data_IF_872704319900
#
_entry.id   IF_872704319900
#
_cell.length_a   1.000
_cell.length_b   1.000
_cell.length_c   1.000
_cell.angle_alpha   90.00
_cell.angle_beta   90.00
_cell.angle_gamma   90.00
#
_symmetry.space_group_name_H-M   'P 1'
#
loop_
_entity.id
_entity.type
_entity.pdbx_description
1 polymer ?
#
# COMPACT_ATOMS: atom_id res chain seq x y z
N UNK A 1 -1.05 13.53 -0.99
CA UNK A 1 -1.43 15.16 -0.36
C UNK A 1 -3.00 15.51 -0.97
N UNK A 2 -3.16 15.80 -2.08
CA UNK A 2 -4.62 15.83 -2.65
C UNK A 2 -6.09 15.12 -1.99
N UNK A 3 -5.65 13.68 -1.97
CA UNK A 3 -6.52 12.35 -1.54
C UNK A 3 -7.00 13.00 -0.34
N UNK A 4 -5.40 13.55 0.48
CA UNK A 4 -5.74 13.60 2.19
C UNK A 4 -6.61 14.98 2.36
N UNK A 5 -6.17 15.76 1.36
CA UNK A 5 -6.65 17.32 1.85
C UNK A 5 -8.85 17.41 1.04
N UNK A 6 -8.43 16.52 0.36
CA UNK A 6 -10.14 16.21 -0.34
C UNK A 6 -10.93 15.21 0.78
N UNK A 7 -10.41 14.34 1.36
CA UNK A 7 -11.57 13.31 1.82
C UNK A 7 -10.86 13.25 3.40
N UNK A 8 -9.92 14.33 3.64
CA UNK A 8 -10.12 14.45 5.24
C UNK A 8 -10.76 15.71 5.85
N UNK A 9 -11.49 16.25 4.89
CA UNK A 9 -12.37 17.05 5.54
C UNK A 9 -13.71 16.61 5.97
N UNK A 10 -14.08 15.65 5.13
CA UNK A 10 -15.52 14.43 5.42
C UNK A 10 -15.54 13.67 6.06
N UNK A 11 -14.29 12.86 6.21
CA UNK A 11 -13.76 11.16 6.78
C UNK A 11 -12.77 11.29 7.64
N UNK A 12 -12.21 12.32 7.97
CA UNK A 12 -10.90 12.66 8.67
C UNK A 12 -10.57 11.61 9.59
N UNK A 13 -11.27 10.50 10.58
CA UNK A 13 -11.16 9.88 10.86
C UNK A 13 -10.79 8.20 10.60
N UNK A 14 -11.37 7.92 9.20
CA UNK A 14 -11.27 6.75 8.46
C UNK A 14 -9.98 6.80 7.79
N UNK A 15 -9.67 7.96 7.66
CA UNK A 15 -8.68 7.80 6.32
C UNK A 15 -7.46 8.49 6.89
N UNK A 16 -6.37 7.42 7.06
CA UNK A 16 -4.85 7.45 7.68
C UNK A 16 -3.39 7.89 6.72
N UNK A 17 -2.61 8.76 7.22
CA UNK A 17 -1.33 8.16 6.08
C UNK A 17 -0.17 8.09 7.05
N UNK A 18 0.71 7.28 6.56
CA UNK A 18 2.15 7.64 7.00
C UNK A 18 3.33 7.44 6.20
N UNK A 19 3.82 8.54 6.20
CA UNK A 19 4.89 9.22 6.01
C UNK A 19 5.99 9.19 6.24
N UNK A 20 7.39 9.48 5.91
CA UNK A 20 8.59 9.48 6.98
C UNK A 20 8.34 10.31 7.44
N UNK A 21 8.71 10.75 8.78
CA UNK A 21 8.34 11.87 10.35
C UNK A 21 6.98 11.93 10.10
N UNK A 22 5.64 11.42 9.96
CA UNK A 22 4.28 11.58 9.71
C UNK A 22 3.53 10.78 10.07
N UNK A 23 2.95 10.71 10.81
CA UNK A 23 1.68 9.68 10.96
C UNK A 23 0.40 10.02 11.58
N UNK A 24 -0.31 9.14 11.00
CA UNK A 24 -2.02 10.16 11.46
C UNK A 24 -3.18 8.62 11.55
N UNK A 25 -2.39 7.39 11.33
CA UNK A 25 -2.78 6.25 11.92
C UNK A 25 -3.51 5.80 13.11
N UNK A 26 -4.64 5.86 13.20
CA UNK A 26 -5.49 5.74 14.71
C UNK A 26 -6.15 4.39 14.28
N UNK A 27 -6.92 4.00 15.54
CA UNK A 27 -7.76 2.73 15.70
C UNK A 27 -9.14 2.72 14.71
N UNK A 28 -9.47 4.17 14.18
CA UNK A 28 -10.89 4.31 13.50
C UNK A 28 -10.33 4.60 12.18
N UNK A 29 -9.00 4.23 11.37
CA UNK A 29 -8.41 4.38 10.65
C UNK A 29 -8.63 2.74 9.55
N UNK A 30 -9.59 2.75 9.00
CA UNK A 30 -9.86 1.90 7.77
C UNK A 30 -9.27 1.93 6.09
N UNK A 31 -8.22 3.09 6.16
CA UNK A 31 -7.45 3.58 4.87
C UNK A 31 -6.33 3.94 4.98
N UNK A 32 -5.41 3.18 4.93
CA UNK A 32 -3.85 4.22 4.94
C UNK A 32 -3.14 4.41 4.39
N UNK A 33 -2.95 6.05 3.63
CA UNK A 33 -1.90 5.97 2.67
C UNK A 33 -0.61 5.40 3.64
N UNK A 34 0.24 4.43 2.91
CA UNK A 34 1.52 4.51 3.61
C UNK A 34 2.83 4.75 2.32
N UNK A 35 3.70 5.34 2.25
CA UNK A 35 4.86 4.88 1.19
C UNK A 35 5.35 3.53 1.37
N UNK A 36 6.27 3.77 -0.31
CA UNK A 36 6.39 1.84 0.02
C UNK A 36 7.25 1.75 0.81
N UNK A 37 8.50 2.54 0.98
CA UNK A 37 9.65 2.02 1.70
C UNK A 37 9.36 2.00 3.26
N UNK A 38 8.27 2.80 3.75
CA UNK A 38 7.82 2.32 5.23
C UNK A 38 6.88 0.57 5.08
N UNK A 39 6.12 0.60 4.03
CA UNK A 39 5.60 -0.54 4.20
C UNK A 39 6.69 -1.64 3.98
N UNK A 40 7.54 -1.55 3.42
CA UNK A 40 8.58 -2.07 2.89
C UNK A 40 9.59 -2.62 4.90
N UNK A 41 9.58 -1.60 5.27
CA UNK A 41 9.96 -1.67 6.75
C UNK A 41 8.96 -2.28 7.48
N UNK A 42 7.92 -2.18 7.31
CA UNK A 42 7.05 -2.64 8.55
C UNK A 42 6.92 -4.53 8.05
N UNK A 43 7.14 -4.90 6.75
CA UNK A 43 7.36 -6.33 6.08
C UNK A 43 8.51 -6.99 6.87
N UNK A 44 9.56 -6.24 6.73
CA UNK A 44 10.70 -6.89 7.78
C UNK A 44 10.27 -6.97 9.10
N UNK A 45 9.65 -6.61 9.78
CA UNK A 45 8.83 -6.51 11.30
C UNK A 45 8.19 -7.31 11.02
N UNK A 46 7.05 -7.55 10.54
CA UNK A 46 5.52 -8.27 10.47
C UNK A 46 5.62 -8.55 8.95
N UNK A 47 6.17 -9.86 8.67
CA UNK A 47 6.27 -10.60 7.60
C UNK A 47 4.51 -11.15 6.70
N UNK A 48 3.39 -11.16 7.95
CA UNK A 48 2.19 -11.67 7.25
C UNK A 48 1.39 -10.08 7.21
N UNK A 49 1.36 -8.97 7.82
CA UNK A 49 1.11 -7.61 7.27
C UNK A 49 -0.32 -8.04 7.68
N UNK A 50 -0.80 -8.47 9.30
CA UNK A 50 -1.92 -9.15 9.32
C UNK A 50 -2.96 -8.14 10.07
N UNK A 51 -2.90 -6.66 10.07
CA UNK A 51 -3.01 -5.51 9.93
C UNK A 51 -3.61 -4.84 8.73
N UNK A 52 -3.79 -6.17 7.15
CA UNK A 52 -4.47 -5.68 6.09
C UNK A 52 -4.98 -6.45 5.16
N UNK A 53 -6.41 -6.43 5.21
CA UNK A 53 -6.93 -7.08 4.24
C UNK A 53 -7.29 -7.19 2.98
N UNK A 54 -6.77 -5.87 2.30
CA UNK A 54 -6.04 -5.27 1.10
C UNK A 54 -5.11 -4.39 0.88
N UNK A 55 -4.32 -4.89 -0.12
CA UNK A 55 -3.38 -3.49 -0.40
C UNK A 55 -3.37 -3.47 -1.59
N UNK A 56 -3.02 -2.13 -2.05
CA UNK A 56 -3.24 -1.35 -3.24
C UNK A 56 -2.14 -0.47 -3.48
N UNK A 57 -1.38 -0.93 -4.75
CA UNK A 57 -0.03 -0.91 -5.28
C UNK A 57 -0.37 0.41 -6.31
N UNK A 58 0.21 1.69 -6.71
CA UNK A 58 -0.35 2.29 -7.21
C UNK A 58 0.55 2.88 -7.86
N UNK A 59 0.28 3.53 -9.43
CA UNK A 59 1.31 3.83 -10.35
C UNK A 59 2.74 2.98 -10.69
N UNK A 60 1.59 1.25 -10.57
CA UNK A 60 2.76 0.71 -10.68
C UNK A 60 3.95 0.31 -12.02
N UNK A 61 3.40 1.49 -12.87
CA UNK A 61 4.04 1.58 -14.37
C UNK A 61 5.52 2.15 -14.06
N UNK A 62 5.63 2.98 -12.87
CA UNK A 62 6.78 3.65 -13.08
C UNK A 62 8.07 3.01 -12.76
N UNK A 63 8.41 2.00 -12.65
CA UNK A 63 9.26 0.93 -12.42
C UNK A 63 10.35 1.15 -11.72
N UNK A 64 10.47 1.49 -11.01
CA UNK A 64 10.98 1.94 -9.77
C UNK A 64 11.67 0.77 -8.93
N UNK A 65 12.73 0.76 -7.85
CA UNK A 65 13.33 -0.34 -7.36
C UNK A 65 12.38 -0.71 -5.91
N UNK A 66 11.76 0.09 -5.34
CA UNK A 66 11.18 0.13 -4.34
C UNK A 66 9.43 -0.57 -4.25
N UNK A 67 9.33 -0.21 -5.34
CA UNK A 67 7.65 -0.74 -6.18
C UNK A 67 7.69 -2.06 -6.24
N UNK A 68 9.06 -2.54 -7.62
CA UNK A 68 9.19 -3.89 -8.04
C UNK A 68 9.74 -5.03 -6.99
N UNK A 69 10.47 -4.19 -6.00
CA UNK A 69 10.89 -5.32 -4.81
C UNK A 69 9.22 -5.49 -4.04
N UNK A 70 8.63 -4.38 -3.90
CA UNK A 70 7.28 -4.55 -2.98
C UNK A 70 6.30 -5.40 -3.78
N UNK A 71 6.15 -5.40 -4.94
CA UNK A 71 5.16 -6.21 -6.19
C UNK A 71 6.09 -8.06 -5.92
N UNK A 72 7.32 -7.82 -5.91
CA UNK A 72 7.94 -9.52 -5.78
C UNK A 72 7.67 -9.92 -4.68
N UNK A 73 7.79 -8.97 -3.31
CA UNK A 73 7.36 -10.06 -1.92
C UNK A 73 5.93 -10.05 -1.94
N UNK A 74 5.11 -8.95 -2.33
CA UNK A 74 3.30 -8.97 -1.88
C UNK A 74 3.17 -10.17 -3.26
N UNK A 75 3.44 -10.60 -4.09
CA UNK A 75 3.23 -11.61 -5.08
C UNK A 75 3.44 -13.22 -4.46
N UNK A 76 4.64 -13.26 -2.92
CA UNK A 76 5.20 -13.89 -2.17
C UNK A 76 4.10 -14.28 -1.51
N UNK A 77 3.76 -12.92 -0.85
CA UNK A 77 3.05 -12.90 0.71
C UNK A 77 1.49 -13.62 -0.14
N UNK A 78 0.59 -12.91 -0.75
CA UNK A 78 -0.99 -13.63 -1.26
C UNK A 78 -0.62 -15.31 -1.36
N UNK A 79 0.45 -15.84 -2.00
CA UNK A 79 0.59 -17.11 -1.38
C UNK A 79 0.26 -17.66 -0.12
N UNK A 80 1.18 -17.02 0.75
CA UNK A 80 1.00 -17.19 2.00
C UNK A 80 -0.15 -16.92 2.84
N UNK A 81 -0.93 -15.67 2.32
CA UNK A 81 -2.07 -14.96 2.67
C UNK A 81 -3.31 -15.48 1.78
N UNK A 82 -3.84 -16.38 1.39
CA UNK A 82 -4.73 -16.23 0.46
C UNK A 82 -6.42 -15.58 0.86
N UNK A 83 -6.22 -15.22 1.65
CA UNK A 83 -7.03 -13.95 2.49
C UNK A 83 -6.81 -12.54 2.00
N UNK A 84 -5.51 -12.10 1.90
CA UNK A 84 -4.75 -11.05 1.20
C UNK A 84 -5.10 -10.80 0.04
N UNK A 85 -5.80 -9.66 -0.24
CA UNK A 85 -6.28 -9.45 -2.25
C UNK A 85 -4.52 -8.47 -2.18
N UNK A 86 -4.82 -8.36 -3.16
CA UNK A 86 -3.42 -7.29 -3.89
C UNK A 86 -4.40 -6.71 -5.45
N UNK A 87 -4.59 -5.23 -5.34
CA UNK A 87 -4.96 -4.86 -6.23
C UNK A 87 -3.71 -3.33 -6.54
N UNK A 88 -3.16 -4.07 -8.26
CA UNK A 88 -2.09 -3.12 -8.95
C UNK A 88 -3.32 -1.89 -9.91
N UNK A 89 -2.65 -1.08 -9.38
CA UNK A 89 -3.23 0.84 -10.56
C UNK A 89 -1.92 1.12 -11.30
N UNK A 90 -2.61 1.70 -12.15
CA UNK A 90 -1.89 2.00 -13.33
C UNK A 90 -1.85 2.47 -14.71
N UNK A 91 -1.68 3.78 -15.16
CA UNK A 91 -1.90 4.82 -15.77
C UNK A 91 -1.90 4.20 -17.03
N UNK A 92 -1.03 2.72 -17.44
CA UNK A 92 -0.43 2.10 -18.56
C UNK A 92 -1.33 0.58 -18.37
N UNK A 93 -1.81 0.54 -19.71
CA UNK A 93 -2.27 -0.70 -19.89
C UNK A 93 -1.71 -2.28 -20.39
N UNK A 94 -0.39 -1.99 -19.83
CA UNK A 94 0.44 -2.99 -20.52
C UNK A 94 0.54 -4.00 -19.67
N UNK A 95 -0.16 -4.76 -19.61
CA UNK A 95 -0.35 -6.16 -18.81
C UNK A 95 0.78 -6.90 -18.55
N UNK A 96 1.66 -7.15 -20.12
CA UNK A 96 3.09 -7.72 -20.14
C UNK A 96 3.94 -7.17 -18.65
N UNK A 97 4.31 -6.35 -18.23
CA UNK A 97 4.76 -5.89 -17.26
C UNK A 97 5.13 -6.50 -16.48
N UNK A 98 3.91 -7.64 -15.90
CA UNK A 98 3.33 -7.99 -14.42
C UNK A 98 3.42 -9.15 -14.41
N UNK A 99 3.37 -9.98 -15.35
CA UNK A 99 3.66 -11.58 -15.26
C UNK A 99 4.43 -12.16 -14.98
#
# INVERSE_FOLDING_TARGET
KRVAHEMLCEYGTQVGYQIRFERSKSQQTNILFITEGLLLRQLSTEEKLSQYSVILLDEVHERHLHGDFLLGITKCLIRARPDLKLVLMSATINIKLFG
#
